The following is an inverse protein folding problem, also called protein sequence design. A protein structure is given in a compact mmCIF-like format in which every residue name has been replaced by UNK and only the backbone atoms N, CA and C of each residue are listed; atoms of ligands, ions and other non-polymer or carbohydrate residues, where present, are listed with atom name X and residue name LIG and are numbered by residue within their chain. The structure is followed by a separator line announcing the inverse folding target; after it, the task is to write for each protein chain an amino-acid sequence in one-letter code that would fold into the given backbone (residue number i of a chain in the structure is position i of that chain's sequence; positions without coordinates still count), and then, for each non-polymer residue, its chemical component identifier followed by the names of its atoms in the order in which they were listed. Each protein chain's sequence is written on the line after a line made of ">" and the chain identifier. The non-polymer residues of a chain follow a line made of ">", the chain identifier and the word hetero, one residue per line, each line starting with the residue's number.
data_IF_953456244676
#
_entry.id   IF_953456244676
#
_cell.length_a   1.000
_cell.length_b   1.000
_cell.length_c   1.000
_cell.angle_alpha   90.00
_cell.angle_beta   90.00
_cell.angle_gamma   90.00
#
_symmetry.space_group_name_H-M   'P 1'
#
loop_
_entity.id
_entity.type
_entity.pdbx_description
1 polymer ?
#
# COMPACT_ATOMS: atom_id res chain seq x y z
N UNK A 1 13.96 19.45 10.27
CA UNK A 1 12.75 18.93 10.54
C UNK A 1 12.23 17.68 11.22
N UNK A 2 12.00 18.11 12.04
CA UNK A 2 11.65 16.65 12.82
C UNK A 2 11.16 15.94 12.80
N UNK A 3 11.92 14.53 12.47
CA UNK A 3 11.49 13.21 12.23
C UNK A 3 9.75 13.05 12.20
N UNK A 4 9.33 13.16 13.28
CA UNK A 4 7.91 12.96 13.72
C UNK A 4 6.91 13.81 12.87
N UNK A 5 7.03 14.87 12.42
CA UNK A 5 6.30 15.22 10.85
C UNK A 5 6.22 15.14 9.78
N UNK A 6 7.27 14.04 9.49
CA UNK A 6 7.43 13.29 7.96
C UNK A 6 6.59 11.79 7.91
N UNK A 7 6.25 11.46 9.05
CA UNK A 7 5.60 9.97 9.21
C UNK A 7 4.04 10.36 8.78
N UNK A 8 3.89 11.84 9.37
CA UNK A 8 1.97 11.95 9.03
C UNK A 8 1.98 13.03 8.19
N UNK A 9 2.84 13.56 7.33
CA UNK A 9 2.94 13.87 6.58
C UNK A 9 2.02 13.55 5.07
N UNK A 10 1.21 14.08 4.47
CA UNK A 10 -0.05 14.20 3.67
C UNK A 10 0.35 15.07 2.37
N UNK A 11 0.26 14.01 0.82
CA UNK A 11 0.70 14.44 -0.08
C UNK A 11 -0.10 15.86 -0.62
N UNK A 12 0.03 16.97 -1.52
CA UNK A 12 -0.53 18.31 -2.15
C UNK A 12 -1.69 17.30 -2.80
N UNK A 13 -1.77 16.53 -3.25
CA UNK A 13 -3.08 15.96 -4.20
C UNK A 13 -2.63 14.01 -4.13
N UNK A 14 -3.75 13.51 -3.84
CA UNK A 14 -3.79 12.27 -3.11
C UNK A 14 -3.26 11.24 -5.06
N UNK A 15 -2.65 10.49 -4.78
CA UNK A 15 -2.49 9.47 -6.02
C UNK A 15 -3.30 8.42 -5.69
N UNK A 16 -3.75 8.13 -7.27
CA UNK A 16 -4.95 7.25 -7.42
C UNK A 16 -4.55 6.08 -8.20
N UNK A 17 -4.22 4.33 -7.90
CA UNK A 17 -4.23 3.80 -8.75
C UNK A 17 -5.34 3.15 -9.21
N UNK A 18 -5.46 2.45 -10.37
CA UNK A 18 -6.75 1.91 -10.75
C UNK A 18 -6.04 0.45 -10.35
N UNK A 19 -6.99 0.00 -9.72
CA UNK A 19 -6.68 -1.57 -9.63
C UNK A 19 -7.89 -2.53 -9.74
N UNK A 20 -7.87 -4.02 -10.51
CA UNK A 20 -9.09 -4.54 -10.60
C UNK A 20 -9.86 -5.33 -9.68
N UNK A 21 -8.99 -5.51 -8.54
CA UNK A 21 -10.12 -6.10 -7.04
C UNK A 21 -10.57 -4.65 -6.71
N UNK A 22 -9.43 -3.87 -6.15
CA UNK A 22 -10.51 -2.68 -4.92
C UNK A 22 -10.42 -1.66 -5.85
N UNK A 23 -11.09 -1.71 -7.03
CA UNK A 23 -11.40 -0.75 -7.92
C UNK A 23 -10.43 0.64 -8.42
N UNK A 24 -9.90 1.42 -6.80
CA UNK A 24 -8.65 2.28 -6.62
C UNK A 24 -8.52 2.21 -5.47
N UNK A 25 -6.51 2.47 -5.95
CA UNK A 25 -6.20 2.23 -4.59
C UNK A 25 -5.77 4.07 -4.06
N UNK A 26 -5.79 4.37 -3.19
CA UNK A 26 -5.70 5.73 -2.77
C UNK A 26 -4.60 5.86 -1.75
N UNK A 27 -3.32 6.68 -2.35
CA UNK A 27 -2.29 6.73 -1.33
C UNK A 27 -2.06 8.62 -1.15
N UNK A 28 -2.52 8.78 0.01
CA UNK A 28 -2.45 10.29 0.55
C UNK A 28 -1.29 10.50 1.22
N UNK A 29 -0.77 9.67 2.23
CA UNK A 29 0.68 9.40 2.89
C UNK A 29 1.79 9.86 2.32
N UNK A 30 2.43 10.71 2.12
CA UNK A 30 3.93 11.08 1.65
C UNK A 30 4.94 10.02 2.10
N UNK A 31 4.96 9.85 3.26
CA UNK A 31 5.56 8.18 3.88
C UNK A 31 5.55 7.25 2.48
N UNK A 32 4.24 7.13 2.29
CA UNK A 32 3.81 5.86 1.46
C UNK A 32 4.00 5.95 0.13
N UNK A 33 3.81 7.28 -0.43
CA UNK A 33 4.06 7.52 -1.78
C UNK A 33 5.74 7.44 -1.90
N UNK A 34 6.23 7.98 -0.60
CA UNK A 34 8.17 8.06 -1.26
C UNK A 34 8.75 6.51 -1.27
N UNK A 35 8.09 5.44 -0.25
CA UNK A 35 8.41 4.16 -0.59
C UNK A 35 7.84 3.47 -1.61
N UNK A 36 6.84 3.64 -1.78
CA UNK A 36 6.42 3.10 -3.46
C UNK A 36 7.40 3.48 -4.89
N UNK A 37 7.96 4.94 -4.74
CA UNK A 37 8.86 5.10 -5.59
C UNK A 37 10.40 4.93 -5.24
N UNK A 38 10.40 4.26 -4.21
CA UNK A 38 11.66 3.49 -4.13
C UNK A 38 12.45 2.33 -5.10
N UNK A 39 13.60 2.33 -5.36
CA UNK A 39 14.05 1.50 -6.59
C UNK A 39 13.66 -0.53 -6.31
N UNK A 40 13.73 -0.71 -4.81
CA UNK A 40 13.24 -1.89 -4.01
C UNK A 40 11.90 -1.92 -4.46
N UNK A 41 10.70 -1.26 -3.74
CA UNK A 41 9.55 -1.14 -3.88
C UNK A 41 9.18 -1.67 -5.67
N UNK A 42 9.63 -0.60 -6.38
CA UNK A 42 9.34 -0.88 -8.08
C UNK A 42 9.62 -2.35 -8.90
N UNK A 43 11.13 -2.40 -8.05
CA UNK A 43 11.39 -4.03 -8.15
C UNK A 43 10.36 -5.16 -8.50
N UNK A 44 8.93 -4.74 -7.04
CA UNK A 44 8.46 -6.13 -7.53
C UNK A 44 7.42 -5.95 -8.86
N UNK A 45 7.31 -5.16 -9.52
CA UNK A 45 6.75 -5.28 -11.03
C UNK A 45 7.19 -6.17 -11.43
N UNK A 46 8.60 -6.71 -11.64
CA UNK A 46 9.25 -7.60 -12.29
C UNK A 46 8.88 -9.19 -11.55
N UNK A 47 8.64 -9.43 -10.75
CA UNK A 47 8.50 -10.36 -9.65
C UNK A 47 6.51 -10.88 -9.77
N UNK A 48 6.16 -12.11 -10.43
CA UNK A 48 5.33 -12.67 -10.83
C UNK A 48 4.73 -13.07 -9.34
N UNK A 49 3.76 -12.94 -8.85
CA UNK A 49 2.96 -13.35 -7.87
C UNK A 49 3.39 -14.68 -7.50
N UNK A 50 2.80 -15.68 -8.62
CA UNK A 50 2.20 -17.17 -8.92
C UNK A 50 3.27 -17.67 -9.26
N UNK A 51 4.58 -17.16 -9.81
CA UNK A 51 6.08 -17.33 -10.00
C UNK A 51 5.42 -18.49 -11.33
N UNK A 52 5.46 -19.44 -11.96
CA UNK A 52 5.01 -20.28 -13.08
C UNK A 52 3.96 -20.45 -13.65
N UNK A 53 2.95 -19.93 -12.73
CA UNK A 53 1.61 -20.57 -12.70
C UNK A 53 1.06 -19.57 -14.88
N UNK A 54 1.50 -18.51 -14.86
CA UNK A 54 1.22 -17.68 -15.34
C UNK A 54 1.45 -18.66 -17.18
N UNK A 55 2.04 -19.92 -16.93
CA UNK A 55 2.54 -20.72 -17.52
C UNK A 55 1.22 -21.85 -18.86
N UNK A 56 0.52 -22.02 -17.46
CA UNK A 56 -0.65 -23.01 -17.01
C UNK A 56 -1.96 -21.85 -16.98
N UNK A 57 -1.97 -21.08 -17.10
CA UNK A 57 -3.12 -19.91 -16.44
C UNK A 57 -2.65 -18.68 -16.89
N UNK A 58 -2.95 -18.45 -18.01
CA UNK A 58 -3.10 -16.95 -18.89
C UNK A 58 -3.12 -15.77 -17.94
N UNK A 59 -4.34 -15.94 -17.19
CA UNK A 59 -4.61 -15.14 -16.12
C UNK A 59 -3.42 -14.59 -14.81
N UNK A 60 -2.59 -15.18 -14.53
CA UNK A 60 -1.70 -15.54 -13.48
C UNK A 60 -0.76 -14.65 -13.15
N UNK A 61 -0.52 -13.75 -14.51
CA UNK A 61 0.68 -12.56 -14.65
C UNK A 61 0.69 -11.16 -13.50
N UNK A 62 -0.39 -11.14 -12.72
CA UNK A 62 -0.07 -10.35 -12.09
C UNK A 62 1.51 -10.21 -10.86
N UNK A 63 1.78 -8.90 -10.52
CA UNK A 63 2.96 -8.81 -9.74
C UNK A 63 2.82 -9.03 -8.69
N UNK A 64 4.15 -9.14 -7.85
CA UNK A 64 4.02 -8.65 -6.21
C UNK A 64 3.73 -7.41 -6.00
N UNK A 65 4.22 -6.17 -6.50
CA UNK A 65 3.75 -4.87 -6.66
C UNK A 65 2.51 -4.44 -6.52
N UNK A 66 1.31 -5.30 -7.48
CA UNK A 66 0.02 -5.11 -7.47
C UNK A 66 -0.30 -5.56 -6.37
N UNK A 67 -0.32 -6.69 -5.90
CA UNK A 67 -0.45 -7.30 -4.53
C UNK A 67 -0.50 -6.61 -3.32
N UNK A 68 0.71 -5.64 -3.27
CA UNK A 68 1.40 -5.07 -2.18
C UNK A 68 0.42 -3.59 -2.06
N UNK A 69 0.36 -3.13 -2.84
CA UNK A 69 -0.46 -2.38 -2.96
C UNK A 69 -2.09 -2.70 -2.76
N UNK A 70 -2.34 -3.52 -2.85
CA UNK A 70 -3.83 -3.91 -2.51
C UNK A 70 -3.72 -4.25 -1.08
N UNK A 71 -2.88 -5.05 -0.74
CA UNK A 71 -2.62 -5.50 1.21
C UNK A 71 -2.79 -4.13 1.28
N UNK A 72 -2.10 -2.90 0.81
CA UNK A 72 -1.80 -2.12 1.21
C UNK A 72 -3.48 -1.08 1.37
N UNK A 73 -3.84 -0.88 0.32
CA UNK A 73 -5.38 -0.46 0.63
C UNK A 73 -6.73 -1.35 1.52
N UNK A 74 -6.56 -2.46 1.47
CA UNK A 74 -6.67 -3.43 2.52
C UNK A 74 -6.67 -2.64 4.13
N UNK A 75 -5.70 -2.52 4.34
CA UNK A 75 -5.69 -2.27 6.00
C UNK A 75 -5.88 -0.73 6.34
N UNK A 76 -5.19 0.59 5.07
CA UNK A 76 -5.63 2.18 5.29
C UNK A 76 -7.41 1.38 5.60
N UNK A 77 -8.29 0.74 4.54
CA UNK A 77 -9.61 1.07 4.58
C UNK A 77 -10.29 0.26 6.29
N UNK A 78 -9.56 -0.45 6.43
CA UNK A 78 -9.65 -1.23 8.09
C UNK A 78 -9.38 -0.26 8.80
N UNK A 79 -7.86 0.28 9.24
CA UNK A 79 -7.99 1.49 9.61
C UNK A 79 -8.85 2.85 9.70
N UNK A 80 -9.15 3.21 8.80
CA UNK A 80 -9.72 4.76 8.60
C UNK A 80 -11.43 4.10 8.50
N UNK A 81 -11.80 3.14 8.03
CA UNK A 81 -13.17 2.85 8.43
C UNK A 81 -13.57 2.68 9.47
N UNK A 82 -12.70 1.14 10.08
CA UNK A 82 -12.78 0.48 11.10
C UNK A 82 -12.68 0.70 12.45
N UNK A 83 -11.48 1.02 12.32
CA UNK A 83 -10.58 0.99 13.63
C UNK A 83 -10.52 2.45 14.40
N UNK A 84 -10.47 3.75 13.56
CA UNK A 84 -10.30 4.96 14.13
C UNK A 84 -11.76 5.17 14.87
N UNK A 85 -11.18 5.85 15.54
CA UNK A 85 -12.16 5.67 17.75
C UNK A 85 -12.61 4.85 18.19
N UNK A 86 -11.91 3.75 18.18
CA UNK A 86 -11.94 2.54 19.23
C UNK A 86 -11.01 2.32 20.26
N UNK A 87 -11.50 2.34 21.37
CA UNK A 87 -10.53 1.95 22.17
C UNK A 87 -9.09 0.79 22.43
N UNK A 88 -9.67 0.03 21.44
CA UNK A 88 -8.63 -1.13 21.36
C UNK A 88 -7.17 -0.62 20.56
N UNK A 89 -7.58 0.53 19.57
CA UNK A 89 -6.39 1.22 18.41
C UNK A 89 -5.98 2.50 18.72
N UNK A 90 -4.45 2.30 18.27
CA UNK A 90 -3.97 3.66 18.67
C UNK A 90 -3.19 3.81 17.20
N UNK A 91 -4.01 5.70 16.84
CA UNK A 91 -3.88 6.11 15.59
C UNK A 91 -2.43 6.57 15.60
N UNK A 92 -1.36 6.56 16.46
CA UNK A 92 -0.38 6.89 16.16
C UNK A 92 0.38 5.56 15.57
N UNK A 93 0.20 4.44 15.27
CA UNK A 93 0.72 3.13 14.88
C UNK A 93 0.14 2.95 13.34
N UNK A 94 -0.52 3.99 13.48
CA UNK A 94 -0.87 3.93 11.94
C UNK A 94 -0.33 4.15 10.24
N UNK A 95 1.21 4.56 10.74
CA UNK A 95 1.95 4.83 10.12
C UNK A 95 3.25 3.44 9.81
N UNK A 96 3.02 2.84 11.03
CA UNK A 96 3.57 1.44 11.06
C UNK A 96 2.84 0.54 10.42
N UNK A 97 1.45 0.63 10.93
CA UNK A 97 0.64 -0.61 10.19
C UNK A 97 0.60 -0.36 8.55
N UNK A 98 0.39 0.73 7.59
CA UNK A 98 0.34 0.49 6.30
C UNK A 98 2.11 0.45 5.77
N UNK A 99 3.03 0.73 6.59
CA UNK A 99 4.01 0.27 5.87
C UNK A 99 4.85 -0.89 5.97
N UNK A 100 3.84 -1.36 6.76
CA UNK A 100 4.29 -3.30 6.91
C UNK A 100 2.96 -3.96 5.75
N UNK A 101 2.16 -3.23 6.04
CA UNK A 101 0.89 -3.66 4.87
C UNK A 101 1.66 -3.55 3.18
N UNK A 102 2.04 -2.62 3.21
CA UNK A 102 2.97 -2.26 1.66
C UNK A 102 4.09 -3.17 1.84
N UNK A 103 5.02 -3.29 2.29
CA UNK A 103 6.56 -3.74 2.15
C UNK A 103 6.34 -5.11 2.36
#
# INVERSE_FOLDING_TARGET
>A
MTQSSYTTSKLAEEKVFKDPIHRYIHVKDQLIWDLVKTKEFQRLRRIKQLGTLYLSFHTAEHSRFGHSLGVYEIVRRMIDETFEGRDAWDNNDRPLALCAALL
#
